data_IF_578592875994
#
_entry.id   IF_578592875994
#
_cell.length_a   1.000
_cell.length_b   1.000
_cell.length_c   1.000
_cell.angle_alpha   90.00
_cell.angle_beta   90.00
_cell.angle_gamma   90.00
#
_symmetry.space_group_name_H-M   'P 1'
#
loop_
_entity.id
_entity.type
_entity.pdbx_description
1 polymer ?
#
# COMPACT_ATOMS: atom_id res chain seq x y z
N UNK A 1 -5.33 -4.11 -15.55
CA UNK A 1 -4.86 -3.18 -14.32
C UNK A 1 -3.15 -2.54 -15.04
N UNK A 2 -2.78 -3.29 -16.04
CA UNK A 2 -1.63 -3.19 -16.04
C UNK A 2 -1.39 -2.01 -17.47
N UNK A 3 -2.09 -1.84 -18.41
CA UNK A 3 -2.75 -0.78 -18.82
C UNK A 3 -2.75 0.39 -18.52
N UNK A 4 -3.62 0.36 -17.83
CA UNK A 4 -3.52 1.72 -16.69
C UNK A 4 -2.62 2.62 -16.04
N UNK A 5 -1.70 1.27 -15.26
CA UNK A 5 -0.50 1.64 -14.52
C UNK A 5 0.91 2.28 -16.28
N UNK A 6 0.87 1.56 -16.88
CA UNK A 6 1.50 2.23 -18.15
C UNK A 6 1.07 3.17 -18.84
N UNK A 7 -0.81 3.56 -19.05
CA UNK A 7 -1.14 5.05 -19.20
C UNK A 7 -0.45 5.82 -18.74
N UNK A 8 -0.19 5.94 -16.84
CA UNK A 8 -0.04 7.03 -15.91
C UNK A 8 2.13 6.59 -16.26
N UNK A 9 2.54 6.10 -17.13
CA UNK A 9 4.08 5.56 -17.09
C UNK A 9 4.74 4.99 -16.31
N UNK A 10 4.55 3.83 -15.90
CA UNK A 10 4.83 3.32 -15.00
C UNK A 10 4.95 2.07 -15.73
N UNK A 11 6.43 0.92 -15.40
CA UNK A 11 6.74 -0.26 -15.48
C UNK A 11 6.92 -1.32 -14.22
N UNK A 12 6.88 -0.51 -13.19
CA UNK A 12 7.72 -1.33 -12.16
C UNK A 12 6.28 -2.35 -11.27
N UNK A 13 6.71 -3.46 -11.43
CA UNK A 13 5.86 -4.68 -10.53
C UNK A 13 6.56 -5.05 -9.64
N UNK A 14 6.09 -5.40 -8.42
CA UNK A 14 6.27 -6.11 -7.13
C UNK A 14 5.20 -6.92 -7.24
N UNK A 15 5.56 -8.41 -7.17
CA UNK A 15 4.84 -9.89 -6.82
C UNK A 15 5.17 -10.81 -5.58
N UNK A 16 4.82 -11.49 -5.18
CA UNK A 16 4.88 -12.12 -4.43
C UNK A 16 3.48 -13.54 -4.03
N UNK A 17 4.20 -14.73 -4.05
CA UNK A 17 3.08 -15.62 -3.82
C UNK A 17 2.86 -15.84 -2.51
N UNK A 18 3.45 -15.35 -1.49
CA UNK A 18 2.71 -15.13 0.11
C UNK A 18 1.54 -14.48 -0.18
N UNK A 19 1.19 -13.10 -1.09
CA UNK A 19 0.12 -12.35 -0.89
C UNK A 19 -1.02 -12.99 -1.19
N UNK A 20 -1.26 -12.98 -1.86
CA UNK A 20 -2.39 -14.61 -2.94
C UNK A 20 -2.42 -15.65 -3.22
N UNK A 21 -1.32 -16.52 -2.72
CA UNK A 21 -1.26 -17.45 -2.84
C UNK A 21 -0.54 -18.17 -4.32
N UNK A 22 0.47 -17.25 -4.87
CA UNK A 22 0.54 -18.11 -6.40
C UNK A 22 -0.71 -17.06 -7.40
N UNK A 23 -1.70 -16.53 -7.32
CA UNK A 23 -2.64 -15.85 -8.10
C UNK A 23 -2.22 -14.79 -9.06
N UNK A 24 -1.22 -14.08 -7.84
CA UNK A 24 -0.26 -12.61 -8.77
C UNK A 24 0.83 -13.45 -9.82
N UNK A 25 1.14 -14.61 -9.47
CA UNK A 25 1.82 -15.32 -10.88
C UNK A 25 1.49 -15.94 -11.94
N UNK A 26 0.13 -16.33 -11.67
CA UNK A 26 -0.60 -16.42 -12.45
C UNK A 26 -1.54 -15.76 -13.97
N UNK A 27 -1.76 -14.57 -12.59
CA UNK A 27 -1.87 -13.65 -13.70
C UNK A 27 -1.03 -12.64 -14.27
N UNK A 28 0.37 -12.70 -13.58
CA UNK A 28 1.34 -12.24 -14.82
C UNK A 28 1.82 -13.49 -15.82
N UNK A 29 1.61 -14.64 -15.52
CA UNK A 29 1.91 -15.36 -16.83
C UNK A 29 1.17 -14.86 -18.01
N UNK A 30 -0.37 -14.53 -17.66
CA UNK A 30 -1.42 -14.18 -18.58
C UNK A 30 -0.94 -13.09 -19.12
N UNK A 31 -0.68 -12.36 -18.53
CA UNK A 31 -0.04 -10.93 -18.70
C UNK A 31 0.72 -10.76 -19.80
N UNK A 32 1.21 -11.31 -20.44
CA UNK A 32 2.78 -11.41 -21.25
C UNK A 32 3.07 -9.90 -21.09
N UNK A 33 3.86 -10.14 -19.61
CA UNK A 33 4.49 -8.77 -18.98
C UNK A 33 5.95 -8.58 -19.87
N UNK A 34 6.28 -9.47 -20.53
CA UNK A 34 8.06 -9.44 -21.22
C UNK A 34 7.41 -8.45 -22.40
N UNK A 35 6.44 -8.66 -22.87
CA UNK A 35 6.06 -8.27 -24.29
C UNK A 35 5.80 -6.59 -24.09
N UNK A 36 5.40 -6.12 -22.75
CA UNK A 36 4.54 -5.26 -22.28
C UNK A 36 5.38 -4.20 -22.09
N UNK A 37 6.76 -4.70 -21.87
CA UNK A 37 7.91 -4.09 -21.00
C UNK A 37 8.03 -3.36 -19.64
N UNK A 38 7.17 -4.83 -18.70
CA UNK A 38 7.19 -4.33 -17.62
C UNK A 38 8.47 -4.96 -16.98
N UNK A 39 8.94 -4.18 -15.84
CA UNK A 39 9.82 -4.62 -14.98
C UNK A 39 9.51 -5.32 -13.76
N UNK A 40 9.13 -6.96 -13.63
CA UNK A 40 8.49 -7.79 -12.77
C UNK A 40 9.78 -7.54 -11.21
N UNK A 41 9.61 -7.71 -10.25
CA UNK A 41 10.44 -8.25 -9.22
C UNK A 41 9.66 -9.06 -8.07
N UNK A 42 9.84 -9.53 -8.21
CA UNK A 42 9.40 -10.93 -7.02
C UNK A 42 10.81 -11.15 -6.07
N UNK A 43 9.56 -11.17 -4.89
CA UNK A 43 9.86 -11.53 -3.02
C UNK A 43 10.19 -13.42 -3.44
N UNK A 44 11.13 -13.54 -4.08
CA UNK A 44 11.29 -15.33 -3.51
C UNK A 44 10.99 -15.55 -2.22
N UNK A 45 10.01 -16.93 -2.37
CA UNK A 45 9.81 -17.18 -1.11
C UNK A 45 10.29 -19.49 -1.31
N UNK A 46 11.62 -19.50 -0.90
CA UNK A 46 11.96 -20.65 -1.33
C UNK A 46 11.10 -21.60 -0.36
N UNK A 47 9.76 -21.96 -0.72
CA UNK A 47 9.55 -23.05 0.22
C UNK A 47 10.02 -24.36 -0.95
N UNK A 48 10.40 -25.65 -0.03
CA UNK A 48 10.92 -26.59 -0.82
C UNK A 48 9.70 -27.31 -0.43
N UNK A 49 9.12 -27.58 -1.47
CA UNK A 49 7.83 -29.25 -1.94
C UNK A 49 6.62 -29.14 -1.14
N UNK A 50 5.92 -28.31 -0.32
CA UNK A 50 4.66 -27.89 -0.23
C UNK A 50 3.99 -27.37 -1.04
N UNK A 51 2.81 -28.00 -2.01
CA UNK A 51 2.12 -27.61 -2.32
C UNK A 51 1.00 -26.57 -1.34
N UNK A 52 0.50 -25.58 -2.37
CA UNK A 52 -0.39 -24.83 -1.57
C UNK A 52 -1.89 -24.66 -1.91
N UNK A 53 -2.10 -25.82 -2.30
CA UNK A 53 -3.57 -26.10 -2.56
C UNK A 53 -4.57 -26.07 -1.30
N UNK A 54 -4.06 -25.62 0.17
CA UNK A 54 -4.62 -25.59 1.14
C UNK A 54 -4.68 -23.71 1.17
N UNK A 55 -3.59 -22.75 0.29
CA UNK A 55 -4.03 -21.43 0.71
C UNK A 55 -5.69 -20.68 -0.12
N UNK A 56 -6.60 -21.97 -0.75
CA UNK A 56 -7.92 -21.51 -1.18
C UNK A 56 -8.49 -20.57 -0.05
N UNK A 57 -8.45 -19.30 -0.30
CA UNK A 57 -8.86 -18.77 0.87
C UNK A 57 -10.72 -18.89 1.15
N UNK A 58 -10.79 -19.56 2.28
CA UNK A 58 -11.99 -19.60 3.09
C UNK A 58 -12.44 -18.30 3.67
N UNK A 59 -11.46 -17.70 4.47
CA UNK A 59 -11.60 -16.56 5.29
C UNK A 59 -10.90 -15.05 4.54
N UNK A 60 -11.23 -13.92 4.53
CA UNK A 60 -10.54 -12.80 4.56
C UNK A 60 -9.19 -12.24 4.86
N UNK A 61 -7.81 -11.54 4.00
CA UNK A 61 -6.75 -11.70 4.46
C UNK A 61 -6.56 -10.81 5.50
N UNK A 62 -7.59 -10.61 5.95
CA UNK A 62 -7.30 -9.50 7.24
C UNK A 62 -7.77 -9.88 8.26
N UNK A 63 -8.70 -11.41 8.59
CA UNK A 63 -9.18 -12.14 9.59
C UNK A 63 -7.87 -12.35 10.63
N UNK A 64 -8.22 -12.02 11.75
CA UNK A 64 -6.97 -12.34 12.63
C UNK A 64 -7.23 -13.47 13.29
N UNK A 65 -8.33 -14.69 13.16
CA UNK A 65 -8.12 -16.07 13.55
C UNK A 65 -6.86 -16.94 12.24
N UNK A 66 -6.20 -16.03 11.16
CA UNK A 66 -5.21 -16.30 10.62
C UNK A 66 -4.33 -15.68 10.80
N UNK A 67 -2.67 -16.41 10.98
CA UNK A 67 -1.51 -15.43 11.24
C UNK A 67 -0.77 -14.33 10.75
N UNK A 68 -1.73 -14.58 9.39
CA UNK A 68 -1.33 -12.78 8.39
C UNK A 68 -2.11 -11.92 9.21
N UNK A 69 -3.93 -12.38 9.18
CA UNK A 69 -4.49 -11.24 9.57
C UNK A 69 -4.82 -10.63 10.99
N UNK A 70 -4.41 -11.52 11.93
CA UNK A 70 -4.06 -11.09 13.35
C UNK A 70 -2.61 -10.35 13.46
N UNK A 71 -1.51 -10.74 12.72
CA UNK A 71 -0.24 -9.50 13.03
C UNK A 71 -0.44 -8.23 11.97
N UNK A 72 -1.39 -7.88 10.92
CA UNK A 72 -2.01 -6.88 10.57
C UNK A 72 -2.99 -5.70 11.49
N UNK A 73 -3.72 -7.01 12.08
CA UNK A 73 -4.72 -6.34 13.11
C UNK A 73 -3.73 -5.45 14.55
N UNK A 74 -2.50 -6.35 14.90
CA UNK A 74 -1.60 -5.96 15.85
C UNK A 74 -1.15 -5.22 15.23
N UNK A 75 -0.82 -4.57 14.49
CA UNK A 75 0.24 -3.25 13.61
C UNK A 75 -0.73 -2.29 13.82
N UNK A 76 -2.15 -2.09 13.32
CA UNK A 76 -2.83 -0.94 12.81
C UNK A 76 -3.52 -1.14 13.46
N UNK A 77 -4.18 -1.88 14.04
CA UNK A 77 -6.11 -1.74 14.86
C UNK A 77 -5.94 -1.35 16.11
N UNK A 78 -5.68 -0.31 16.65
CA UNK A 78 -5.64 -0.39 18.24
C UNK A 78 -6.18 1.61 18.35
N UNK A 79 -6.56 2.09 19.15
CA UNK A 79 -7.04 2.94 19.67
C UNK A 79 -6.29 4.22 19.41
N UNK A 80 -5.11 4.23 19.63
CA UNK A 80 -4.19 5.54 19.31
C UNK A 80 -4.08 6.20 17.66
N UNK A 81 -4.18 4.88 17.13
CA UNK A 81 -4.29 5.09 16.00
C UNK A 81 -5.88 5.90 15.22
N UNK A 82 -6.86 5.17 16.01
CA UNK A 82 -7.95 5.66 15.44
C UNK A 82 -8.14 6.85 16.14
N UNK A 83 -8.02 7.48 17.34
CA UNK A 83 -7.63 8.56 17.93
C UNK A 83 -6.85 9.85 16.73
N UNK A 84 -6.27 9.13 16.34
CA UNK A 84 -5.22 10.05 15.70
C UNK A 84 -6.19 10.39 14.17
N UNK A 85 -6.58 9.29 13.92
CA UNK A 85 -7.08 9.26 12.76
C UNK A 85 -8.56 10.29 12.16
N UNK A 86 -9.32 10.60 13.59
CA UNK A 86 -10.11 11.39 13.75
C UNK A 86 -10.00 12.91 13.60
N UNK A 87 -8.91 13.09 14.23
CA UNK A 87 -8.35 14.58 14.35
C UNK A 87 -7.91 14.83 12.53
N UNK A 88 -7.50 13.47 12.23
CA UNK A 88 -6.94 14.06 10.43
C UNK A 88 -8.08 14.01 9.32
N UNK A 89 -9.00 13.55 10.08
CA UNK A 89 -10.29 13.29 8.83
C UNK A 89 -11.13 14.61 9.15
N UNK A 90 -10.80 15.08 10.58
CA UNK A 90 -11.61 16.57 10.59
C UNK A 90 -11.11 17.16 9.97
N UNK A 91 -9.90 17.55 10.01
CA UNK A 91 -8.99 18.45 9.41
C UNK A 91 -9.03 18.94 7.88
N UNK A 92 -9.03 17.46 6.83
CA UNK A 92 -8.71 16.50 6.07
C UNK A 92 -10.26 17.05 5.28
N UNK A 93 -11.30 16.70 5.97
CA UNK A 93 -12.92 16.86 5.53
C UNK A 93 -13.20 18.57 5.21
N UNK A 94 -12.03 19.51 5.96
CA UNK A 94 -12.22 21.20 5.36
C UNK A 94 -11.84 20.93 4.22
N UNK A 95 -10.90 20.53 3.62
CA UNK A 95 -10.31 20.68 2.14
C UNK A 95 -10.56 19.85 1.28
N UNK A 96 -12.21 19.40 1.75
CA UNK A 96 -12.90 18.15 1.00
C UNK A 96 -11.59 16.72 0.39
N UNK A 97 -10.54 16.57 1.30
CA UNK A 97 -9.98 15.46 1.18
C UNK A 97 -10.22 13.68 1.73
N UNK A 98 -10.03 12.88 1.10
CA UNK A 98 -9.44 11.45 1.66
C UNK A 98 -8.38 11.27 2.23
N UNK A 99 -8.96 10.52 3.13
CA UNK A 99 -7.72 9.81 3.89
C UNK A 99 -6.58 9.58 3.17
N UNK A 100 -7.11 8.28 2.19
CA UNK A 100 -6.25 8.06 0.89
C UNK A 100 -5.36 8.83 0.63
N UNK A 101 -6.22 10.14 0.26
CA UNK A 101 -5.25 11.43 -1.10
C UNK A 101 -5.05 11.66 0.21
N UNK A 102 -4.90 12.07 1.23
CA UNK A 102 -3.77 12.58 2.32
C UNK A 102 -2.52 11.85 2.51
N UNK A 103 -2.97 10.42 2.69
CA UNK A 103 -1.49 9.42 2.70
C UNK A 103 -0.55 9.50 1.37
N UNK A 104 -1.74 9.60 0.07
CA UNK A 104 -0.56 9.10 -0.71
C UNK A 104 0.23 10.82 -1.38
N UNK A 105 -0.60 12.02 -1.30
CA UNK A 105 0.34 13.15 -1.58
C UNK A 105 1.50 13.50 0.12
N UNK A 106 1.14 13.23 1.03
CA UNK A 106 2.02 13.09 2.07
C UNK A 106 3.40 12.26 1.72
N UNK A 107 3.22 10.79 0.84
CA UNK A 107 4.48 10.40 0.57
C UNK A 107 4.96 10.73 -0.59
N UNK A 108 4.34 11.42 -1.64
CA UNK A 108 4.95 12.06 -2.62
C UNK A 108 5.75 13.50 -2.14
N UNK A 109 5.19 13.83 -1.48
CA UNK A 109 5.56 15.50 -1.49
C UNK A 109 6.26 15.52 0.43
N UNK A 110 5.87 15.08 1.22
CA UNK A 110 6.17 15.38 2.84
C UNK A 110 6.62 14.29 3.55
N UNK A 111 7.52 13.13 2.81
CA UNK A 111 7.99 12.10 2.87
C UNK A 111 9.36 12.30 3.30
N UNK A 112 10.53 11.60 3.58
CA UNK A 112 11.52 11.28 3.66
C UNK A 112 12.10 10.50 2.06
N UNK A 113 11.20 10.54 1.37
CA UNK A 113 11.18 9.84 -0.25
C UNK A 113 11.82 10.57 -0.95
N UNK A 114 12.81 9.91 -2.03
CA UNK A 114 13.90 10.91 -2.94
C UNK A 114 14.03 10.37 -4.05
N UNK A 115 13.42 10.87 -4.96
CA UNK A 115 13.58 9.97 -6.61
C UNK A 115 14.81 10.16 -6.85
N UNK A 116 15.28 10.99 -6.26
CA UNK A 116 16.80 11.06 -7.16
C UNK A 116 17.58 9.61 -6.34
N UNK A 117 17.38 9.24 -5.38
CA UNK A 117 17.97 8.07 -4.88
C UNK A 117 17.33 6.65 -5.39
N UNK A 118 16.35 6.98 -6.63
CA UNK A 118 15.32 5.66 -6.49
C UNK A 118 14.66 5.35 -6.11
N UNK A 119 13.85 6.16 -5.21
CA UNK A 119 13.13 6.12 -3.98
C UNK A 119 11.54 6.16 -4.19
N UNK A 120 10.51 5.26 -4.16
CA UNK A 120 9.07 4.70 -4.81
C UNK A 120 8.54 4.19 -3.74
N UNK A 121 6.92 4.86 -4.47
CA UNK A 121 6.54 4.15 -3.49
C UNK A 121 5.21 2.93 -4.06
N UNK A 122 5.17 1.89 -2.89
CA UNK A 122 4.12 0.73 -4.17
C UNK A 122 3.10 0.69 -3.88
N UNK A 123 2.58 0.89 -4.54
CA UNK A 123 0.64 0.96 -4.61
C UNK A 123 0.49 -0.13 -4.92
N UNK A 124 -0.66 -0.64 -3.97
CA UNK A 124 -1.37 -1.89 -4.16
C UNK A 124 -3.26 -1.44 -4.37
N UNK A 125 -3.62 -1.82 -4.97
CA UNK A 125 -5.16 -1.91 -5.58
C UNK A 125 -5.97 -3.06 -5.39
N UNK A 126 -6.94 -3.29 -5.31
CA UNK A 126 -8.12 -4.56 -5.40
C UNK A 126 -9.01 -4.59 -6.64
N UNK A 127 -9.06 -3.50 -7.15
CA UNK A 127 -9.77 -3.03 -8.10
C UNK A 127 -9.58 -1.61 -9.43
N UNK A 128 -9.76 -1.78 -10.36
CA UNK A 128 -9.20 -0.95 -11.69
C UNK A 128 -9.73 0.88 -10.86
N UNK A 129 -10.59 0.82 -10.55
CA UNK A 129 -11.38 2.25 -10.02
C UNK A 129 -10.47 3.00 -9.20
N UNK A 130 -9.48 1.98 -7.83
CA UNK A 130 -9.03 2.05 -6.45
C UNK A 130 -7.77 2.35 -7.31
N UNK A 131 -7.28 1.35 -8.06
CA UNK A 131 -5.70 1.70 -8.75
C UNK A 131 -6.10 3.39 -9.45
N UNK A 132 -6.59 3.33 -10.06
CA UNK A 132 -6.78 4.84 -11.25
C UNK A 132 -6.89 6.21 -9.89
N UNK A 133 -7.66 5.63 -8.98
CA UNK A 133 -7.92 6.85 -7.56
C UNK A 133 -6.43 7.39 -7.16
N UNK A 134 -5.59 5.75 -6.87
CA UNK A 134 -4.40 5.88 -5.84
C UNK A 134 -3.24 7.01 -6.99
N UNK A 135 -3.18 6.56 -8.05
CA UNK A 135 -2.12 6.98 -9.19
C UNK A 135 -2.82 8.39 -9.26
N UNK A 136 -3.80 8.95 -9.91
CA UNK A 136 -4.20 10.10 -9.65
C UNK A 136 -4.08 10.96 -8.49
N UNK A 137 -4.32 10.16 -7.45
CA UNK A 137 -4.12 10.79 -6.09
C UNK A 137 -2.33 11.30 -5.78
N UNK A 138 -1.41 10.57 -6.62
CA UNK A 138 -0.18 10.67 -6.41
C UNK A 138 0.92 11.61 -7.24
N UNK A 139 0.15 11.82 -8.19
CA UNK A 139 -0.07 12.77 -9.45
C UNK A 139 -0.26 14.35 -8.66
N UNK A 140 -1.19 14.67 -7.95
CA UNK A 140 -1.58 15.85 -7.78
C UNK A 140 -0.23 16.45 -7.09
N UNK A 141 -0.35 17.82 -6.60
CA UNK A 141 0.45 18.51 -5.74
C UNK A 141 0.75 18.06 -3.98
N UNK A 142 1.57 18.90 -3.70
CA UNK A 142 1.61 19.12 -2.24
C UNK A 142 0.13 19.36 -1.52
N UNK A 143 -0.06 18.52 0.39
CA UNK A 143 -1.40 18.92 0.79
C UNK A 143 -1.27 20.44 1.04
N UNK A 144 -2.42 20.86 1.79
CA UNK A 144 -2.47 21.92 2.75
C UNK A 144 -1.50 21.99 3.78
N UNK A 145 -0.80 23.09 4.45
CA UNK A 145 -0.08 23.25 5.94
C UNK A 145 -0.88 22.52 7.07
N UNK A 146 -2.29 22.98 7.05
CA UNK A 146 -3.17 22.45 8.17
C UNK A 146 -3.37 21.37 7.88
N UNK A 147 -3.16 20.50 7.35
CA UNK A 147 -3.11 18.51 6.86
C UNK A 147 -2.22 18.46 6.95
N UNK A 148 -0.98 18.78 6.81
CA UNK A 148 0.41 18.11 7.20
C UNK A 148 1.13 18.14 8.44
N UNK A 149 0.93 19.39 8.76
CA UNK A 149 0.83 19.52 10.76
C UNK A 149 0.10 18.77 11.53
N UNK A 150 -1.28 18.66 10.94
CA UNK A 150 -2.16 17.78 11.83
C UNK A 150 -1.92 15.70 11.54
N UNK A 151 -0.91 15.64 10.03
CA UNK A 151 -0.15 14.52 10.34
C UNK A 151 0.82 14.20 10.88
N UNK A 152 1.24 15.16 11.54
CA UNK A 152 2.74 15.51 11.59
C UNK A 152 2.66 15.45 13.13
N UNK A 153 1.91 15.65 14.17
CA UNK A 153 1.68 16.02 15.22
C UNK A 153 0.90 14.68 15.46
N UNK A 154 -0.03 14.25 14.70
CA UNK A 154 -0.44 12.52 15.10
C UNK A 154 0.88 11.36 14.96
N UNK A 155 1.38 11.72 14.13
CA UNK A 155 2.78 10.67 14.09
C UNK A 155 3.31 10.64 15.81
N UNK A 156 3.82 11.56 15.86
CA UNK A 156 4.20 12.37 17.55
C UNK A 156 3.85 11.65 18.36
N UNK A 157 2.36 11.47 17.95
CA UNK A 157 1.61 10.32 19.62
C UNK A 157 1.75 9.20 19.24
N UNK A 158 1.40 8.71 17.86
CA UNK A 158 1.60 7.10 17.45
C UNK A 158 2.94 6.57 17.32
N UNK A 159 4.19 7.31 16.98
CA UNK A 159 5.45 6.21 17.00
C UNK A 159 5.96 5.75 18.05
N UNK A 160 5.79 5.74 19.38
CA UNK A 160 5.95 5.10 20.47
C UNK A 160 5.70 3.61 20.37
N UNK A 161 4.40 3.76 19.85
CA UNK A 161 3.44 1.86 19.64
C UNK A 161 3.80 1.14 18.09
N UNK A 162 5.06 2.01 17.18
CA UNK A 162 4.55 1.34 16.28
C UNK A 162 5.82 0.09 16.15
N UNK A 163 4.78 -0.83 14.98
CA UNK A 163 5.50 -1.98 14.99
C UNK A 163 7.55 -1.99 14.29
N UNK A 164 8.17 -2.14 15.46
CA UNK A 164 9.78 -2.45 14.66
C UNK A 164 9.89 -3.07 13.17
N UNK A 165 10.35 -2.27 12.33
CA UNK A 165 10.83 -2.85 11.07
C UNK A 165 12.07 -3.40 10.82
N UNK A 166 12.59 -3.77 12.09
CA UNK A 166 14.33 -4.18 12.04
C UNK A 166 14.05 -4.87 13.39
N UNK A 167 14.82 -6.19 13.11
CA UNK A 167 15.08 -7.11 14.12
C UNK A 167 16.71 -7.34 15.09
#
# INVERSE_FOLDING_TARGET
MFDLFQRHGHSGVDTSRVYRAGSPEEYLGDSQWKARGLKVQTKGYPTARKGLENLRLKYSRFDPKRRQGGAQQGRYWNEAYFDALDIIRSVAKIHGLTESECAFRWLSHHSGLDREFGDAVLVGASSYRQLETNLVELEKGSLPEEVVQALNDRWLQVKGGVFKYWR
#
